data_IF_074150859748
#
_entry.id   IF_074150859748
#
_cell.length_a   1.000
_cell.length_b   1.000
_cell.length_c   1.000
_cell.angle_alpha   90.00
_cell.angle_beta   90.00
_cell.angle_gamma   90.00
#
_symmetry.space_group_name_H-M   'P 1'
#
loop_
_entity.id
_entity.type
_entity.pdbx_description
1 polymer ?
#
# COMPACT_ATOMS: atom_id res chain seq x y z
N UNK A 1 -7.98 -17.76 -10.60
CA UNK A 1 -9.46 -17.22 -10.16
C UNK A 1 -8.59 -16.07 -9.29
N UNK A 2 -8.57 -14.70 -9.99
CA UNK A 2 -8.49 -14.06 -8.46
C UNK A 2 -9.13 -13.65 -7.62
N UNK A 3 -8.08 -13.89 -6.19
CA UNK A 3 -8.94 -13.71 -5.03
C UNK A 3 -9.02 -12.07 -4.55
N UNK A 4 -9.81 -11.49 -4.39
CA UNK A 4 -10.22 -10.53 -3.66
C UNK A 4 -9.93 -10.16 -2.32
N UNK A 5 -8.55 -9.35 -2.79
CA UNK A 5 -8.21 -9.07 -0.70
C UNK A 5 -8.72 -8.22 0.12
N UNK A 6 -9.55 -8.59 0.96
CA UNK A 6 -10.53 -7.64 1.35
C UNK A 6 -9.53 -7.15 2.72
N UNK A 7 -9.33 -5.71 2.74
CA UNK A 7 -8.52 -4.87 4.09
C UNK A 7 -9.28 -4.79 4.65
N UNK A 8 -8.49 -4.70 6.34
CA UNK A 8 -9.08 -4.22 7.40
C UNK A 8 -9.56 -2.57 7.67
N UNK A 9 -10.55 -1.99 8.37
CA UNK A 9 -10.06 -0.31 8.05
C UNK A 9 -8.68 -0.25 8.77
N UNK A 10 -8.20 -0.51 9.68
CA UNK A 10 -6.96 -0.10 9.90
C UNK A 10 -5.83 -0.18 9.17
N UNK A 11 -5.96 -1.18 8.02
CA UNK A 11 -5.04 -1.27 7.32
C UNK A 11 -5.45 -0.54 5.85
N UNK A 12 -6.44 -0.14 5.66
CA UNK A 12 -6.82 1.03 4.71
C UNK A 12 -6.44 2.33 5.32
N UNK A 13 -6.74 2.60 6.74
CA UNK A 13 -6.01 3.87 7.22
C UNK A 13 -4.81 4.31 7.05
N UNK A 14 -3.80 3.26 7.53
CA UNK A 14 -2.08 2.91 7.55
C UNK A 14 -2.11 3.35 6.22
N UNK A 15 -2.65 2.01 4.98
CA UNK A 15 -2.11 2.56 3.63
C UNK A 15 -2.79 3.58 2.67
N UNK A 16 -3.42 4.58 3.08
CA UNK A 16 -3.61 5.91 3.33
C UNK A 16 -2.70 6.93 3.66
N UNK A 17 -2.38 7.14 4.71
CA UNK A 17 -0.98 7.58 5.42
C UNK A 17 0.18 7.65 4.50
N UNK A 18 0.25 6.47 4.43
CA UNK A 18 1.37 5.60 3.51
C UNK A 18 1.49 6.06 2.19
N UNK A 19 0.48 6.38 1.52
CA UNK A 19 0.33 6.55 0.45
C UNK A 19 0.51 7.92 0.08
N UNK A 20 -0.05 8.95 1.11
CA UNK A 20 0.29 10.13 1.37
C UNK A 20 1.73 10.58 1.14
N UNK A 21 2.19 10.26 2.33
CA UNK A 21 3.46 10.49 2.53
C UNK A 21 4.77 9.98 1.02
N UNK A 22 4.00 8.89 0.53
CA UNK A 22 5.42 8.99 -0.64
C UNK A 22 4.58 9.22 -2.20
N UNK A 23 3.61 10.33 -1.97
CA UNK A 23 2.24 10.86 -3.12
C UNK A 23 2.13 10.11 -4.04
N UNK A 24 1.58 8.83 -3.65
CA UNK A 24 1.46 7.77 -4.58
C UNK A 24 1.45 6.97 -5.54
N UNK A 25 3.50 7.34 -5.12
CA UNK A 25 3.95 6.83 -6.18
C UNK A 25 5.08 6.23 -5.20
N UNK A 26 5.83 4.95 -5.45
CA UNK A 26 6.15 4.12 -5.15
C UNK A 26 7.56 4.22 -6.13
N UNK A 27 8.96 5.07 -5.29
CA UNK A 27 9.45 5.05 -6.25
C UNK A 27 11.25 4.07 -5.69
N UNK A 28 11.84 3.68 -6.30
CA UNK A 28 13.24 2.54 -5.74
C UNK A 28 13.58 3.07 -4.45
N UNK A 29 14.22 4.71 -4.15
CA UNK A 29 14.43 5.23 -2.84
C UNK A 29 13.75 4.48 -1.42
N UNK A 30 11.77 4.21 -2.00
CA UNK A 30 11.05 4.26 -1.33
C UNK A 30 11.24 3.17 -0.74
N UNK A 31 12.53 1.42 -1.40
CA UNK A 31 11.90 0.82 -1.11
C UNK A 31 12.18 0.09 0.01
N UNK A 32 12.83 0.33 1.26
CA UNK A 32 13.07 0.16 2.46
C UNK A 32 12.21 0.36 3.00
N UNK A 33 11.23 1.63 2.99
CA UNK A 33 10.39 2.04 3.87
C UNK A 33 9.49 1.29 3.46
N UNK A 34 8.39 1.11 2.21
CA UNK A 34 7.84 0.02 1.86
C UNK A 34 7.45 -1.13 2.18
N UNK A 35 9.11 -2.12 2.31
CA UNK A 35 9.32 -3.27 2.50
C UNK A 35 8.66 -3.41 4.23
N UNK A 36 9.36 -2.00 5.03
CA UNK A 36 9.01 -1.89 6.66
C UNK A 36 7.99 -1.63 7.01
N UNK A 37 7.06 -1.24 6.23
CA UNK A 37 5.30 -0.79 6.34
C UNK A 37 4.51 -2.14 5.71
N UNK A 38 5.05 -2.90 4.77
CA UNK A 38 4.12 -3.82 4.46
C UNK A 38 4.26 -5.21 5.29
N UNK A 39 5.51 -5.03 5.61
CA UNK A 39 5.97 -6.21 6.50
C UNK A 39 5.16 -5.76 8.65
N UNK A 40 4.59 -4.98 8.60
CA UNK A 40 3.84 -4.20 9.97
C UNK A 40 2.45 -4.35 9.57
N UNK A 41 2.07 -3.96 8.74
CA UNK A 41 0.30 -3.79 8.10
C UNK A 41 -0.44 -5.18 7.68
N UNK A 42 0.59 -6.30 7.29
CA UNK A 42 1.15 -7.43 6.93
C UNK A 42 0.12 -7.73 5.19
N UNK A 43 0.95 -6.95 4.93
CA UNK A 43 0.41 -6.45 3.17
C UNK A 43 1.52 -6.69 2.16
N UNK A 44 1.40 -7.37 1.13
CA UNK A 44 2.55 -7.68 -0.01
C UNK A 44 2.46 -6.50 -0.61
N UNK A 45 3.79 -6.13 -0.78
CA UNK A 45 4.18 -4.97 -1.97
C UNK A 45 3.40 -5.06 -3.00
N UNK A 46 2.96 -5.61 -4.05
CA UNK A 46 2.52 -5.89 -4.86
C UNK A 46 1.26 -5.54 -4.79
N UNK A 47 0.17 -6.45 -3.54
CA UNK A 47 -1.00 -5.44 -3.15
C UNK A 47 -1.31 -4.16 -3.08
N UNK A 48 0.11 -3.82 -2.44
CA UNK A 48 0.07 -2.41 -1.95
C UNK A 48 0.10 -1.63 -3.32
N UNK A 49 0.87 -1.74 -4.32
CA UNK A 49 1.36 -1.07 -5.34
C UNK A 49 -0.01 -1.18 -6.16
N UNK A 50 -0.62 -2.24 -6.24
CA UNK A 50 -1.78 -2.07 -6.91
C UNK A 50 -3.30 -1.22 -6.33
N UNK A 51 -3.26 -1.65 -5.05
CA UNK A 51 -4.21 -0.70 -4.18
C UNK A 51 -3.88 1.20 -4.22
N UNK A 52 -3.02 1.83 -4.23
CA UNK A 52 -2.25 2.81 -4.64
C UNK A 52 -2.58 3.46 -5.77
N UNK A 53 -2.60 2.12 -7.04
CA UNK A 53 -2.60 2.81 -8.16
C UNK A 53 -4.25 2.61 -8.37
N UNK A 54 -5.07 1.50 -7.87
CA UNK A 54 -6.35 2.20 -7.62
C UNK A 54 -7.31 3.39 -6.55
N UNK A 55 -6.70 3.83 -6.01
CA UNK A 55 -6.91 4.90 -5.00
C UNK A 55 -6.65 6.28 -5.34
N UNK A 56 -5.83 6.24 -5.41
CA UNK A 56 -5.03 7.65 -6.67
C UNK A 56 -5.85 8.58 -7.06
N UNK A 57 -6.50 8.32 -7.70
CA UNK A 57 -7.83 9.00 -8.48
C UNK A 57 -9.09 9.20 -8.27
N UNK A 58 -9.32 8.51 -6.70
CA UNK A 58 -10.89 8.28 -6.09
C UNK A 58 -10.33 9.53 -4.87
#
# INVERSE_FOLDING_TARGET
KRFRTKFSMDQKEKMYMFAEKVGWRIQKHDEAAVQHFCAEVGVKRHVLKVWMHNNKHT
#
